data_IF_690896052623
#
_entry.id   IF_690896052623
#
_cell.length_a   1.000
_cell.length_b   1.000
_cell.length_c   1.000
_cell.angle_alpha   90.00
_cell.angle_beta   90.00
_cell.angle_gamma   90.00
#
_symmetry.space_group_name_H-M   'P 1'
#
loop_
_entity.id
_entity.type
_entity.pdbx_description
1 polymer ?
#
# COMPACT_ATOMS: atom_id res chain seq x y z
N UNK A 1 20.40 -6.93 -11.55
CA UNK A 1 20.27 -7.02 -9.83
C UNK A 1 18.83 -6.31 -9.88
N UNK A 2 18.30 -5.30 -10.73
CA UNK A 2 17.30 -4.61 -11.05
C UNK A 2 15.82 -5.25 -10.75
N UNK A 3 15.69 -6.40 -10.86
CA UNK A 3 13.96 -7.39 -11.07
C UNK A 3 14.09 -7.89 -9.55
N UNK A 4 15.01 -8.39 -8.61
CA UNK A 4 14.92 -8.04 -7.23
C UNK A 4 14.54 -6.63 -6.07
N UNK A 5 14.92 -5.48 -6.47
CA UNK A 5 14.55 -4.73 -6.33
C UNK A 5 12.72 -4.44 -6.56
N UNK A 6 12.54 -4.49 -7.78
CA UNK A 6 11.51 -4.25 -8.50
C UNK A 6 10.48 -5.18 -7.57
N UNK A 7 10.66 -6.63 -7.57
CA UNK A 7 9.99 -7.79 -6.93
C UNK A 7 9.63 -7.82 -5.70
N UNK A 8 11.10 -7.24 -4.53
CA UNK A 8 11.11 -6.92 -3.52
C UNK A 8 9.88 -5.24 -3.34
N UNK A 9 10.09 -4.65 -3.97
CA UNK A 9 8.69 -2.95 -4.07
C UNK A 9 7.50 -3.85 -4.54
N UNK A 10 7.61 -4.43 -4.88
CA UNK A 10 5.94 -4.67 -4.97
C UNK A 10 5.43 -5.85 -3.93
N UNK A 11 5.99 -6.44 -3.83
CA UNK A 11 6.11 -7.54 -2.53
C UNK A 11 5.99 -7.12 -1.33
N UNK A 12 6.61 -5.64 -0.89
CA UNK A 12 7.13 -4.91 0.40
C UNK A 12 5.28 -3.80 0.27
N UNK A 13 5.04 -3.47 -0.26
CA UNK A 13 3.48 -2.76 0.17
C UNK A 13 1.96 -3.59 0.24
N UNK A 14 2.17 -5.06 -0.78
CA UNK A 14 1.43 -5.88 -0.71
C UNK A 14 1.05 -6.72 0.77
N UNK A 15 2.46 -7.22 0.97
CA UNK A 15 2.47 -7.99 2.49
C UNK A 15 1.82 -6.47 3.81
N UNK A 16 2.66 -5.39 3.61
CA UNK A 16 1.91 -4.47 4.51
C UNK A 16 0.88 -4.33 4.81
N UNK A 17 -0.07 -3.65 3.51
CA UNK A 17 -1.62 -3.91 3.57
C UNK A 17 -2.37 -4.97 3.95
N UNK A 18 -1.52 -6.36 3.30
CA UNK A 18 -2.05 -7.70 3.84
C UNK A 18 -2.33 -7.65 5.55
N UNK A 19 -0.69 -7.25 5.81
CA UNK A 19 -0.81 -6.82 7.73
C UNK A 19 -1.53 -6.08 7.84
N UNK A 20 -1.63 -4.97 7.11
CA UNK A 20 -2.58 -4.16 7.76
C UNK A 20 -3.96 -4.03 8.17
N UNK A 21 -4.92 -4.87 7.16
CA UNK A 21 -5.97 -5.75 6.51
C UNK A 21 -6.27 -6.39 7.96
N UNK A 22 -5.21 -7.40 8.08
CA UNK A 22 -5.99 -8.63 9.19
C UNK A 22 -5.42 -7.51 10.56
N UNK A 23 -4.55 -6.76 10.89
CA UNK A 23 -4.56 -5.79 11.80
C UNK A 23 -5.81 -5.12 12.37
N UNK A 24 -6.26 -4.41 11.33
CA UNK A 24 -7.36 -3.47 11.24
C UNK A 24 -9.00 -4.51 11.32
N UNK A 25 -8.33 -5.51 11.09
CA UNK A 25 -9.86 -7.24 11.38
C UNK A 25 -9.54 -7.18 13.12
N UNK A 26 -8.44 -7.65 12.95
CA UNK A 26 -8.57 -8.02 14.59
C UNK A 26 -8.33 -7.03 15.14
N UNK A 27 -8.65 -5.69 14.93
CA UNK A 27 -8.85 -4.66 15.90
C UNK A 27 -10.68 -4.60 16.09
N UNK A 28 -11.43 -4.54 15.06
CA UNK A 28 -12.57 -4.74 14.81
C UNK A 28 -13.30 -5.81 15.45
N UNK A 29 -13.01 -6.92 15.22
CA UNK A 29 -13.17 -7.98 16.66
C UNK A 29 -13.20 -7.47 18.04
N UNK A 30 -12.36 -6.45 18.29
CA UNK A 30 -12.91 -6.18 19.49
C UNK A 30 -13.74 -4.99 19.82
N UNK A 31 -14.13 -4.21 18.92
CA UNK A 31 -14.63 -2.61 19.02
C UNK A 31 -16.20 -3.10 18.77
N UNK A 32 -17.06 -4.22 18.90
CA UNK A 32 -18.07 -4.27 18.78
C UNK A 32 -18.96 -3.65 19.52
N UNK A 33 -18.82 -2.98 20.37
CA UNK A 33 -19.65 -1.82 21.21
C UNK A 33 -20.22 -0.48 20.88
N UNK A 34 -19.87 -0.33 20.08
CA UNK A 34 -20.08 1.53 19.01
C UNK A 34 -20.39 1.45 17.66
N UNK A 35 -22.25 1.07 17.53
CA UNK A 35 -22.56 0.89 15.73
C UNK A 35 -22.31 2.17 15.18
N UNK A 36 -21.38 3.01 14.93
CA UNK A 36 -21.24 4.05 14.10
C UNK A 36 -19.80 4.61 13.53
N UNK A 37 -18.85 4.69 15.02
CA UNK A 37 -17.57 5.26 14.69
C UNK A 37 -16.36 4.35 14.28
N UNK A 38 -16.42 2.52 14.73
CA UNK A 38 -15.63 2.19 14.07
C UNK A 38 -15.67 1.73 12.14
N UNK A 39 -17.01 1.43 11.87
CA UNK A 39 -16.99 1.60 10.38
C UNK A 39 -16.51 2.44 9.76
N UNK A 40 -16.73 3.96 10.09
CA UNK A 40 -15.94 5.14 9.19
C UNK A 40 -14.81 4.67 9.56
N UNK A 41 -14.29 4.79 11.07
CA UNK A 41 -12.62 4.55 10.81
C UNK A 41 -11.99 3.51 9.78
N UNK A 42 -12.59 2.38 9.75
CA UNK A 42 -12.23 1.47 8.54
C UNK A 42 -12.57 1.93 7.47
N UNK A 43 -13.59 2.52 7.38
CA UNK A 43 -13.61 2.57 5.71
C UNK A 43 -12.70 4.20 5.24
N UNK A 44 -12.29 4.64 6.49
CA UNK A 44 -11.05 5.61 6.10
C UNK A 44 -9.92 5.38 6.42
N UNK A 45 -9.51 4.05 7.16
CA UNK A 45 -8.29 3.31 7.02
C UNK A 45 -8.02 2.69 5.33
N UNK A 46 -9.17 2.40 5.02
CA UNK A 46 -9.14 1.56 4.04
C UNK A 46 -8.63 2.64 2.55
N UNK A 47 -9.42 3.92 2.86
CA UNK A 47 -9.53 4.81 1.65
C UNK A 47 -7.62 5.10 1.68
N UNK A 48 -7.31 5.60 2.92
CA UNK A 48 -6.34 5.91 2.99
C UNK A 48 -5.31 4.56 2.62
N UNK A 49 -5.12 3.51 2.84
CA UNK A 49 -4.21 2.54 2.29
C UNK A 49 -4.55 2.33 0.94
N UNK A 50 -5.89 2.53 0.57
CA UNK A 50 -5.43 2.89 -1.27
C UNK A 50 -5.06 3.88 -1.78
N UNK A 51 -5.10 5.38 -1.01
CA UNK A 51 -4.55 6.36 -1.99
C UNK A 51 -2.68 5.76 -1.75
N UNK A 52 -2.19 5.39 -0.19
CA UNK A 52 -0.52 4.91 -0.14
C UNK A 52 -0.29 3.75 -1.18
N UNK A 53 -0.88 2.66 -1.74
CA UNK A 53 -1.36 1.96 -2.82
C UNK A 53 -1.05 2.79 -3.74
N UNK A 54 -2.13 3.94 -4.59
CA UNK A 54 -1.49 4.30 -5.33
C UNK A 54 -0.64 4.92 -5.66
N UNK A 55 -0.31 6.01 -4.32
CA UNK A 55 1.18 6.50 -4.53
C UNK A 55 2.42 5.80 -4.52
N UNK A 56 2.76 4.50 -3.36
CA UNK A 56 3.32 3.81 -4.04
C UNK A 56 4.17 3.25 -5.54
N UNK A 57 2.38 3.01 -5.68
CA UNK A 57 2.90 2.75 -7.23
C UNK A 57 3.07 3.91 -8.89
N UNK A 58 2.60 4.46 -8.32
CA UNK A 58 2.97 5.93 -9.06
C UNK A 58 4.31 6.36 -9.09
N UNK A 59 5.10 6.29 -7.78
CA UNK A 59 6.11 6.27 -7.10
C UNK A 59 7.28 5.68 -8.22
N UNK A 60 6.82 4.03 -8.17
CA UNK A 60 7.47 2.72 -8.47
C UNK A 60 7.35 3.12 -10.29
N UNK A 61 5.99 3.14 -10.63
CA UNK A 61 5.94 3.38 -12.07
C UNK A 61 7.28 4.89 -12.62
N UNK A 62 7.03 6.17 -11.90
CA UNK A 62 8.32 7.06 -12.19
C UNK A 62 9.28 6.79 -12.20
N UNK A 63 9.87 5.80 -10.95
CA UNK A 63 11.16 5.34 -10.87
C UNK A 63 11.52 4.51 -12.16
N UNK A 64 10.91 3.50 -12.55
CA UNK A 64 11.25 2.79 -13.86
C UNK A 64 11.07 3.38 -14.64
N UNK A 65 10.51 4.35 -15.20
CA UNK A 65 10.41 5.62 -16.37
C UNK A 65 12.03 6.26 -16.09
N UNK A 66 12.34 6.82 -15.20
CA UNK A 66 13.27 7.98 -14.86
C UNK A 66 14.64 6.46 -15.10
N UNK A 67 14.66 5.47 -14.71
CA UNK A 67 15.83 4.69 -14.94
C UNK A 67 15.78 3.89 -16.53
N UNK A 68 14.53 4.11 -17.52
CA UNK A 68 14.62 4.18 -18.76
C UNK A 68 15.05 5.49 -19.44
N UNK A 69 15.07 6.16 -19.10
CA UNK A 69 15.12 6.98 -19.89
C UNK A 69 16.65 8.11 -19.33
N UNK A 70 17.20 7.39 -18.50
CA UNK A 70 18.98 7.60 -17.88
C UNK A 70 19.68 7.14 -18.50
N UNK A 71 19.15 5.90 -19.02
CA UNK A 71 19.78 4.85 -19.99
C UNK A 71 19.74 5.37 -21.36
N UNK A 72 18.46 6.05 -21.95
CA UNK A 72 18.69 6.35 -23.26
C UNK A 72 19.41 7.46 -23.22
N UNK A 73 20.05 8.40 -22.44
CA UNK A 73 21.05 9.62 -22.71
C UNK A 73 22.44 9.24 -22.89
N UNK A 74 22.96 8.44 -22.41
CA UNK A 74 24.37 7.89 -22.71
C UNK A 74 24.32 7.01 -23.77
#
# INVERSE_FOLDING_TARGET
MRLRLLLSAVFLPLFLAGAAYFGVWAADTASADSPGRGTLVVVAVVCGALALLAAADLLVVNRRLRDERGSATL
#
